data_IF_222162883813
#
_entry.id   IF_222162883813
#
_cell.length_a   1.000
_cell.length_b   1.000
_cell.length_c   1.000
_cell.angle_alpha   90.00
_cell.angle_beta   90.00
_cell.angle_gamma   90.00
#
_symmetry.space_group_name_H-M   'P 1'
#
loop_
_entity.id
_entity.type
_entity.pdbx_description
1 polymer ?
#
# COMPACT_ATOMS: atom_id res chain seq x y z
N UNK A 1 -44.25 -21.41 -47.24
CA UNK A 1 -43.59 -21.38 -45.64
C UNK A 1 -41.50 -21.67 -45.92
N UNK A 2 -41.01 -20.30 -45.72
CA UNK A 2 -39.54 -19.92 -45.30
C UNK A 2 -38.97 -20.55 -44.32
N UNK A 3 -37.83 -21.45 -44.74
CA UNK A 3 -36.86 -21.88 -43.21
C UNK A 3 -36.54 -20.64 -42.13
N UNK A 4 -36.53 -20.45 -41.16
CA UNK A 4 -35.48 -19.80 -40.06
C UNK A 4 -34.52 -19.92 -40.41
N UNK A 5 -33.83 -18.32 -39.90
CA UNK A 5 -32.19 -18.64 -39.32
C UNK A 5 -31.75 -19.36 -38.45
N UNK A 6 -30.40 -20.53 -38.50
CA UNK A 6 -30.35 -20.66 -37.59
C UNK A 6 -28.98 -19.90 -36.92
N UNK A 7 -28.62 -19.17 -35.69
CA UNK A 7 -28.18 -18.59 -34.90
C UNK A 7 -27.05 -19.51 -34.69
N UNK A 8 -25.60 -19.16 -34.60
CA UNK A 8 -24.53 -20.12 -34.36
C UNK A 8 -24.29 -20.02 -32.79
N UNK A 9 -25.23 -21.43 -32.07
CA UNK A 9 -24.69 -21.14 -30.06
C UNK A 9 -23.56 -21.37 -30.15
N UNK A 10 -22.73 -20.47 -29.23
CA UNK A 10 -21.45 -20.45 -28.86
C UNK A 10 -21.77 -21.82 -27.65
N UNK A 11 -20.96 -22.82 -28.05
CA UNK A 11 -21.15 -23.30 -26.59
C UNK A 11 -20.43 -23.20 -25.35
N UNK A 12 -21.26 -22.88 -24.32
CA UNK A 12 -20.15 -22.49 -23.07
C UNK A 12 -20.02 -23.72 -22.25
N UNK A 13 -18.63 -23.94 -22.44
CA UNK A 13 -17.68 -25.20 -21.63
C UNK A 13 -17.84 -24.45 -20.27
N UNK A 14 -17.97 -25.16 -19.73
CA UNK A 14 -18.11 -24.67 -17.81
C UNK A 14 -16.74 -25.48 -17.48
N UNK A 15 -15.52 -24.08 -17.69
CA UNK A 15 -14.09 -24.04 -16.85
C UNK A 15 -15.11 -24.69 -15.56
N UNK A 16 -14.33 -25.42 -15.37
CA UNK A 16 -14.42 -26.24 -13.82
C UNK A 16 -13.20 -25.39 -13.13
N UNK A 17 -13.67 -24.11 -12.16
CA UNK A 17 -13.06 -23.68 -11.02
C UNK A 17 -11.91 -24.71 -10.36
N UNK A 18 -10.41 -24.96 -10.75
CA UNK A 18 -8.96 -25.55 -10.22
C UNK A 18 -9.50 -25.32 -8.51
N UNK A 19 -10.22 -26.17 -7.96
CA UNK A 19 -9.91 -26.34 -6.72
C UNK A 19 -8.42 -26.46 -5.90
N UNK A 20 -7.81 -25.80 -5.31
CA UNK A 20 -6.62 -25.99 -4.81
C UNK A 20 -6.60 -27.02 -3.89
N UNK A 21 -5.99 -28.36 -4.10
CA UNK A 21 -5.56 -29.31 -2.89
C UNK A 21 -5.16 -28.80 -1.47
N UNK A 22 -6.54 -28.30 -0.68
CA UNK A 22 -5.94 -27.73 0.76
C UNK A 22 -5.56 -29.47 0.85
N UNK A 23 -4.24 -29.73 1.31
CA UNK A 23 -4.30 -31.09 2.27
C UNK A 23 -4.28 -30.34 3.82
N UNK A 24 -5.42 -31.13 4.79
CA UNK A 24 -5.22 -30.70 5.90
C UNK A 24 -4.57 -31.37 6.70
N UNK A 25 -3.73 -30.18 7.74
CA UNK A 25 -2.19 -30.87 8.24
C UNK A 25 -3.31 -31.40 9.56
N UNK A 26 -2.31 -32.60 9.71
CA UNK A 26 -2.63 -33.15 10.95
C UNK A 26 -3.23 -32.60 12.09
N UNK A 27 -4.27 -32.81 13.21
CA UNK A 27 -4.41 -31.91 14.52
C UNK A 27 -2.97 -32.39 14.88
N UNK A 28 -2.20 -31.11 15.67
CA UNK A 28 -1.11 -31.59 16.65
C UNK A 28 -1.70 -32.38 17.48
N UNK A 29 -0.54 -33.45 18.08
CA UNK A 29 -1.00 -34.28 19.06
C UNK A 29 0.01 -33.66 19.95
N UNK A 30 -0.92 -33.06 21.03
CA UNK A 30 0.13 -32.50 22.28
C UNK A 30 0.82 -33.76 22.69
N UNK A 31 1.98 -33.99 22.68
CA UNK A 31 3.51 -34.44 23.20
C UNK A 31 2.92 -34.44 24.68
N UNK A 32 3.76 -35.30 25.60
CA UNK A 32 3.21 -35.53 26.91
C UNK A 32 3.65 -34.47 28.27
N UNK A 33 2.61 -34.55 28.38
CA UNK A 33 3.14 -33.47 29.86
C UNK A 33 3.42 -32.10 30.08
N UNK A 34 3.30 -31.03 30.78
CA UNK A 34 4.24 -29.97 31.07
C UNK A 34 5.22 -30.46 31.42
N UNK A 35 6.38 -30.42 30.86
CA UNK A 35 7.91 -30.79 31.41
C UNK A 35 8.17 -29.12 32.06
N UNK A 36 8.18 -29.18 33.18
CA UNK A 36 8.84 -27.76 33.88
C UNK A 36 10.00 -27.26 33.36
N UNK A 37 10.10 -26.25 32.78
CA UNK A 37 11.18 -25.07 31.80
C UNK A 37 11.49 -24.58 33.40
N UNK A 38 12.34 -25.14 34.14
CA UNK A 38 13.00 -24.64 34.84
C UNK A 38 13.07 -22.97 34.54
N UNK A 39 13.10 -22.26 35.00
CA UNK A 39 13.65 -20.51 34.96
C UNK A 39 15.19 -20.74 35.05
N UNK A 40 15.87 -20.67 33.26
CA UNK A 40 17.23 -20.82 33.10
C UNK A 40 17.00 -18.81 33.21
N UNK A 41 18.53 -18.41 33.80
CA UNK A 41 18.50 -17.05 33.94
C UNK A 41 18.20 -16.70 32.24
N UNK A 42 17.34 -15.64 31.97
CA UNK A 42 17.66 -15.25 30.82
C UNK A 42 18.75 -13.79 31.28
N UNK A 43 19.77 -14.09 30.27
CA UNK A 43 20.95 -13.29 30.13
C UNK A 43 20.27 -11.39 29.73
N UNK A 44 20.59 -11.25 31.27
CA UNK A 44 19.65 -9.31 30.86
C UNK A 44 20.90 -8.85 29.78
N UNK A 45 20.19 -8.90 28.81
CA UNK A 45 20.97 -8.06 27.53
C UNK A 45 20.18 -6.63 28.15
N UNK A 46 21.27 -5.88 28.80
CA UNK A 46 21.82 -4.66 28.68
C UNK A 46 20.74 -3.83 27.49
N UNK A 47 19.45 -3.13 27.94
CA UNK A 47 19.03 -2.26 27.08
C UNK A 47 19.31 -0.71 26.53
N UNK A 48 20.56 -1.04 25.94
CA UNK A 48 21.36 0.56 26.14
C UNK A 48 20.18 1.33 25.02
N UNK A 49 19.36 2.17 25.25
CA UNK A 49 18.45 3.45 25.58
C UNK A 49 19.95 4.67 24.83
N UNK A 50 19.53 4.81 23.42
CA UNK A 50 20.19 6.25 23.26
C UNK A 50 19.22 7.73 23.47
N UNK A 51 19.57 8.35 24.21
CA UNK A 51 18.65 9.44 24.63
C UNK A 51 19.48 11.00 23.93
N UNK A 52 18.63 11.79 22.68
CA UNK A 52 18.73 12.60 21.74
C UNK A 52 19.76 13.62 22.39
N UNK A 53 20.18 13.86 23.95
CA UNK A 53 20.51 15.28 25.00
C UNK A 53 22.02 14.14 25.25
N UNK A 54 22.30 12.74 24.99
CA UNK A 54 23.60 12.63 24.89
C UNK A 54 24.67 12.94 24.04
N UNK A 55 25.52 14.33 24.80
CA UNK A 55 26.70 14.96 23.47
C UNK A 55 27.87 13.80 23.49
N UNK A 56 28.30 13.17 22.26
CA UNK A 56 29.14 12.93 21.96
C UNK A 56 30.32 13.24 21.85
N UNK A 57 31.03 13.88 23.49
CA UNK A 57 32.19 14.24 23.66
C UNK A 57 33.10 13.16 23.48
N UNK A 58 34.27 14.44 22.18
CA UNK A 58 35.24 13.67 21.31
C UNK A 58 35.54 12.49 20.35
N UNK A 59 35.07 13.07 19.28
CA UNK A 59 36.05 12.94 17.84
C UNK A 59 36.22 14.01 17.34
N UNK A 60 38.03 14.85 17.27
CA UNK A 60 38.01 15.80 16.82
C UNK A 60 38.71 14.90 15.24
N UNK A 61 38.05 15.48 14.28
CA UNK A 61 38.63 15.57 12.62
C UNK A 61 38.17 16.82 11.88
N UNK A 62 38.36 17.90 11.58
CA UNK A 62 38.18 18.98 11.50
C UNK A 62 38.31 19.18 10.00
N UNK A 63 37.29 19.16 8.99
CA UNK A 63 37.11 19.55 7.54
C UNK A 63 36.20 20.22 7.69
N UNK A 64 36.67 21.70 7.78
CA UNK A 64 35.78 22.76 7.12
C UNK A 64 35.41 23.05 6.10
N UNK A 65 34.47 22.93 5.78
CA UNK A 65 33.13 22.81 4.51
C UNK A 65 32.39 24.28 4.63
N UNK A 66 33.20 25.76 4.24
CA UNK A 66 32.47 27.10 4.28
C UNK A 66 31.74 27.27 3.06
N UNK A 67 30.05 27.32 3.49
CA UNK A 67 29.21 27.58 2.66
C UNK A 67 28.03 27.05 2.94
N UNK A 68 27.32 27.25 3.40
CA UNK A 68 25.54 28.00 3.00
C UNK A 68 24.68 28.06 4.42
N UNK A 69 24.76 29.47 5.22
CA UNK A 69 23.69 30.01 5.76
C UNK A 69 22.55 29.77 4.90
N UNK A 70 21.37 28.99 5.36
CA UNK A 70 19.87 29.33 5.47
C UNK A 70 19.35 29.28 6.35
N UNK A 71 19.50 29.82 8.10
CA UNK A 71 18.50 29.89 8.77
C UNK A 71 16.71 30.54 8.09
N UNK A 72 16.06 29.42 8.19
CA UNK A 72 14.63 29.51 7.89
C UNK A 72 14.29 28.30 7.86
N UNK A 73 14.23 27.51 7.86
CA UNK A 73 13.22 26.28 8.31
C UNK A 73 13.18 25.98 10.09
N UNK A 74 12.00 26.68 10.72
CA UNK A 74 11.21 26.54 12.05
C UNK A 74 11.09 25.19 12.14
N UNK A 75 11.86 24.11 12.02
CA UNK A 75 11.35 22.86 12.31
C UNK A 75 10.25 23.34 13.74
N UNK A 76 9.01 23.16 14.06
CA UNK A 76 8.23 23.06 14.93
C UNK A 76 8.27 21.93 15.60
N UNK A 77 9.01 22.67 16.47
CA UNK A 77 9.60 21.39 18.13
C UNK A 77 8.51 21.05 18.58
N UNK A 78 8.10 19.57 18.14
CA UNK A 78 6.43 18.97 18.87
C UNK A 78 6.69 18.89 20.35
N UNK A 79 5.83 19.71 20.51
CA UNK A 79 6.00 19.96 21.82
C UNK A 79 5.55 18.34 22.71
N UNK A 80 6.62 17.63 23.42
CA UNK A 80 6.73 16.22 24.00
C UNK A 80 5.54 15.53 24.51
N UNK A 81 4.23 16.63 24.98
CA UNK A 81 3.27 16.24 25.28
C UNK A 81 2.06 16.04 24.39
N UNK A 82 2.23 17.08 23.42
CA UNK A 82 1.49 16.50 22.23
C UNK A 82 2.07 15.71 21.65
N UNK A 83 2.95 15.00 21.07
CA UNK A 83 3.58 13.51 20.86
C UNK A 83 3.40 12.79 21.04
N UNK A 84 3.24 12.74 22.67
CA UNK A 84 3.06 11.78 23.41
C UNK A 84 1.21 11.32 23.32
N UNK A 85 0.30 12.64 23.46
CA UNK A 85 -1.28 12.75 23.19
C UNK A 85 -1.23 12.35 21.48
N UNK A 86 -0.78 12.46 20.78
CA UNK A 86 -0.86 11.51 19.62
C UNK A 86 -0.69 10.04 19.47
N UNK A 87 0.54 9.61 20.12
CA UNK A 87 0.94 8.62 19.78
C UNK A 87 0.21 7.47 20.79
N UNK A 88 -0.74 7.93 21.76
CA UNK A 88 -1.76 7.23 22.47
C UNK A 88 -2.91 7.00 21.32
N UNK A 89 -3.22 8.65 21.14
CA UNK A 89 -4.51 8.29 20.53
C UNK A 89 -4.75 7.74 19.12
N UNK A 90 -3.29 7.34 18.21
CA UNK A 90 -3.12 6.50 17.49
C UNK A 90 -3.13 4.64 17.63
N UNK A 91 -2.87 4.85 18.73
CA UNK A 91 -2.65 3.41 19.65
C UNK A 91 -3.78 2.51 19.77
N UNK A 92 -5.11 3.37 20.75
CA UNK A 92 -6.25 3.60 20.75
C UNK A 92 -7.33 3.14 19.62
N UNK A 93 -6.94 3.97 18.56
CA UNK A 93 -7.36 4.08 16.87
C UNK A 93 -6.85 2.71 16.56
N UNK A 94 -5.54 2.14 16.74
CA UNK A 94 -5.26 0.80 16.36
C UNK A 94 -5.93 -0.60 16.50
N UNK A 95 -5.52 0.01 18.34
CA UNK A 95 -6.44 -1.36 19.05
C UNK A 95 -8.07 -1.33 18.62
N UNK A 96 -8.68 -0.13 18.62
CA UNK A 96 -9.89 -0.39 18.03
C UNK A 96 -10.25 -1.21 16.61
N UNK A 97 -9.73 -0.67 15.53
CA UNK A 97 -9.35 -1.28 14.18
C UNK A 97 -8.87 -2.68 14.22
N UNK A 98 -8.30 -3.12 14.95
CA UNK A 98 -8.04 -4.85 15.10
C UNK A 98 -8.94 -4.88 15.80
N UNK A 99 -9.60 -4.83 16.90
CA UNK A 99 -10.75 -5.86 17.26
C UNK A 99 -11.53 -5.95 16.20
N UNK A 100 -11.82 -4.74 15.78
CA UNK A 100 -12.92 -4.60 14.84
C UNK A 100 -12.94 -5.57 13.58
N UNK A 101 -11.65 -5.77 13.21
CA UNK A 101 -11.43 -6.79 12.11
C UNK A 101 -11.16 -8.03 12.50
N UNK A 102 -11.08 -8.20 13.60
CA UNK A 102 -10.61 -9.65 14.05
C UNK A 102 -11.74 -10.34 15.14
N UNK A 103 -12.52 -9.87 15.10
CA UNK A 103 -14.41 -10.21 15.60
C UNK A 103 -15.31 -10.57 15.23
N UNK A 104 -15.90 -11.51 14.34
CA UNK A 104 -16.20 -12.50 12.80
C UNK A 104 -17.75 -10.92 13.50
N UNK A 105 -18.54 -10.63 14.08
CA UNK A 105 -19.68 -9.63 14.30
C UNK A 105 -18.65 -8.29 14.03
N UNK A 106 -17.62 -7.58 14.27
CA UNK A 106 -17.18 -6.49 13.80
C UNK A 106 -17.00 -6.44 12.27
N UNK A 107 -16.50 -7.66 11.80
CA UNK A 107 -15.96 -7.85 10.20
C UNK A 107 -17.35 -8.22 9.36
N UNK A 108 -18.36 -8.68 10.09
CA UNK A 108 -19.51 -8.77 9.59
C UNK A 108 -20.50 -7.49 9.51
N UNK A 109 -20.38 -6.32 10.35
CA UNK A 109 -20.49 -5.13 9.84
C UNK A 109 -19.93 -4.12 8.94
N UNK A 110 -18.74 -4.68 8.92
CA UNK A 110 -18.05 -3.94 8.03
C UNK A 110 -18.13 -4.59 6.31
N UNK A 111 -19.06 -5.53 6.50
CA UNK A 111 -19.31 -6.32 5.07
C UNK A 111 -20.64 -6.33 4.43
N UNK A 112 -21.31 -5.73 5.28
CA UNK A 112 -22.94 -5.34 5.03
C UNK A 112 -23.18 -3.98 4.22
N UNK A 113 -22.33 -3.25 4.39
CA UNK A 113 -22.36 -2.11 3.83
C UNK A 113 -21.04 -1.37 3.12
N UNK A 114 -21.25 -0.88 1.62
CA UNK A 114 -19.61 -0.59 1.29
C UNK A 114 -19.05 0.60 1.64
N UNK A 115 -17.88 0.77 2.03
CA UNK A 115 -17.01 1.51 2.50
C UNK A 115 -17.50 3.16 2.65
N UNK A 116 -17.66 3.58 1.48
CA UNK A 116 -18.47 4.97 0.93
C UNK A 116 -19.72 5.21 1.60
N UNK A 117 -20.36 4.32 2.10
CA UNK A 117 -21.63 4.58 2.52
C UNK A 117 -21.43 4.60 4.47
N UNK A 118 -20.74 3.71 4.74
CA UNK A 118 -20.02 3.53 6.15
C UNK A 118 -19.51 4.75 6.63
N UNK A 119 -18.36 5.24 5.92
CA UNK A 119 -17.66 6.95 6.16
C UNK A 119 -18.84 8.04 5.77
N UNK A 120 -19.79 7.59 5.38
CA UNK A 120 -20.95 8.84 5.04
C UNK A 120 -19.57 9.54 3.79
N UNK A 121 -18.67 8.82 2.92
CA UNK A 121 -18.39 9.84 1.99
C UNK A 121 -19.70 9.89 0.55
N UNK A 122 -19.23 11.34 0.00
CA UNK A 122 -20.33 11.13 -1.03
C UNK A 122 -19.34 11.08 -2.24
N UNK A 123 -20.04 9.97 -3.02
CA UNK A 123 -19.18 9.93 -4.02
C UNK A 123 -19.77 10.83 -5.16
N UNK A 124 -19.14 11.79 -5.84
CA UNK A 124 -19.62 12.45 -7.34
C UNK A 124 -19.41 12.11 -8.54
N UNK A 125 -20.33 11.80 -9.01
CA UNK A 125 -20.48 10.71 -10.67
C UNK A 125 -19.38 11.55 -11.51
N UNK A 126 -18.46 11.72 -11.82
CA UNK A 126 -17.24 11.97 -13.05
C UNK A 126 -17.94 11.28 -14.01
N UNK A 127 -17.25 11.93 -15.63
CA UNK A 127 -17.36 11.22 -16.66
C UNK A 127 -16.73 10.12 -16.54
N UNK A 128 -17.13 9.54 -16.92
CA UNK A 128 -17.05 7.61 -17.41
C UNK A 128 -15.47 8.11 -18.47
N UNK A 129 -14.25 7.36 -18.26
CA UNK A 129 -13.36 6.86 -18.84
C UNK A 129 -13.59 6.53 -20.08
N UNK A 130 -14.75 6.25 -20.64
CA UNK A 130 -15.16 5.89 -22.21
C UNK A 130 -15.65 7.36 -22.49
N UNK A 131 -16.33 7.74 -22.35
CA UNK A 131 -17.05 9.63 -22.21
C UNK A 131 -15.35 10.87 -22.64
N UNK A 132 -14.84 10.25 -22.02
CA UNK A 132 -13.08 11.09 -22.24
C UNK A 132 -12.80 10.53 -23.63
N UNK A 133 -12.91 11.13 -24.21
CA UNK A 133 -11.78 10.99 -25.66
C UNK A 133 -10.39 11.22 -25.85
N UNK A 134 -9.37 11.57 -24.10
CA UNK A 134 -8.27 11.35 -24.32
C UNK A 134 -7.50 10.59 -24.64
N UNK A 135 -6.65 10.29 -26.19
CA UNK A 135 -6.53 9.13 -26.39
C UNK A 135 -4.90 9.45 -25.54
N UNK A 136 -5.06 7.83 -24.98
CA UNK A 136 -3.40 7.36 -24.01
C UNK A 136 -2.26 6.99 -25.21
N UNK A 137 -2.26 7.28 -26.53
CA UNK A 137 -1.48 7.65 -27.68
C UNK A 137 -1.15 8.89 -27.96
N UNK A 138 0.38 9.52 -28.06
CA UNK A 138 0.49 10.17 -28.89
C UNK A 138 0.98 9.80 -30.38
N UNK A 139 0.97 10.83 -31.54
CA UNK A 139 1.35 10.34 -32.64
C UNK A 139 3.01 11.13 -32.74
N UNK A 140 4.06 10.24 -33.29
CA UNK A 140 5.31 10.48 -33.48
C UNK A 140 5.55 10.67 -34.94
N UNK A 141 5.84 11.16 -35.68
CA UNK A 141 6.29 11.74 -36.86
C UNK A 141 8.02 11.43 -37.21
N UNK A 142 8.19 10.64 -37.33
CA UNK A 142 10.23 10.28 -37.29
C UNK A 142 10.50 10.07 -39.39
N UNK A 143 11.34 11.44 -39.01
CA UNK A 143 11.76 11.41 -40.47
C UNK A 143 13.00 10.76 -40.96
N UNK A 144 13.56 8.76 -41.35
CA UNK A 144 14.76 8.67 -41.61
C UNK A 144 15.83 9.42 -42.68
N UNK A 145 16.50 8.87 -42.96
CA UNK A 145 18.06 9.82 -43.43
C UNK A 145 17.53 9.60 -45.16
N UNK A 146 17.10 9.14 -45.55
CA UNK A 146 16.23 8.75 -46.90
C UNK A 146 15.42 9.37 -47.40
N UNK A 147 14.64 10.17 -46.14
CA UNK A 147 13.39 11.21 -46.23
C UNK A 147 11.98 10.73 -46.55
N UNK A 148 12.27 9.62 -45.69
CA UNK A 148 11.14 8.73 -45.62
C UNK A 148 9.99 9.09 -44.71
N UNK A 149 8.96 9.54 -44.39
CA UNK A 149 8.31 9.49 -43.23
C UNK A 149 7.43 8.68 -42.70
N UNK A 150 7.92 8.05 -41.08
CA UNK A 150 6.97 7.11 -40.47
C UNK A 150 6.59 7.44 -39.31
N UNK A 151 4.90 7.24 -39.31
CA UNK A 151 3.85 7.98 -38.44
C UNK A 151 4.30 6.63 -37.49
N UNK A 152 4.85 6.51 -36.27
CA UNK A 152 3.90 5.80 -34.97
C UNK A 152 3.31 6.54 -33.83
N UNK A 153 2.87 5.17 -33.63
CA UNK A 153 1.24 5.66 -32.82
C UNK A 153 2.03 5.42 -31.53
N UNK A 154 2.54 5.90 -30.63
CA UNK A 154 3.43 5.53 -29.44
C UNK A 154 2.72 5.41 -28.14
N UNK A 155 2.67 5.26 -26.99
CA UNK A 155 2.40 5.09 -25.35
C UNK A 155 2.79 5.75 -24.76
N UNK A 156 3.62 6.37 -24.40
CA UNK A 156 4.55 7.48 -24.04
C UNK A 156 4.94 8.47 -24.43
N UNK A 157 4.23 9.71 -24.26
CA UNK A 157 4.63 10.98 -24.26
C UNK A 157 6.16 11.15 -23.45
N UNK A 158 6.75 11.61 -24.44
CA UNK A 158 8.18 11.69 -23.84
C UNK A 158 8.40 13.28 -23.57
N UNK A 159 7.74 14.14 -23.92
CA UNK A 159 7.34 15.78 -23.40
C UNK A 159 6.49 16.04 -22.42
N UNK A 160 5.83 14.36 -21.61
CA UNK A 160 5.29 14.44 -20.41
C UNK A 160 5.73 14.26 -19.65
N UNK A 161 6.38 15.02 -18.40
CA UNK A 161 7.45 14.49 -17.52
C UNK A 161 6.22 13.42 -16.45
N UNK A 162 6.21 12.53 -16.78
CA UNK A 162 5.55 11.67 -15.31
C UNK A 162 5.60 11.68 -14.07
N UNK A 163 4.68 12.32 -13.04
CA UNK A 163 4.95 13.29 -11.80
C UNK A 163 4.98 14.05 -12.17
N UNK A 164 3.72 14.57 -11.80
CA UNK A 164 3.35 15.99 -11.27
C UNK A 164 2.43 15.21 -9.48
N UNK A 165 2.90 16.02 -8.23
CA UNK A 165 2.56 15.66 -7.37
C UNK A 165 3.51 13.87 -6.63
#
# INVERSE_FOLDING_TARGET
>A
PAPAPEEPYIKVVPQGQGTIPFEPKPPYLPDAAPQQHGEEPEAEQDKVTHFLDEEVSSRADDTMHPGTVQEGQSYDRVDPARHQANVEARQAKMREVHLKLRTPNGLSDLEREPAYKRKQVTLNDGPHSQDTGVSRYTLNEEVDEHGERKVELRRNNPYLHDNVD
#
